data_IF_875938070971
#
_entry.id   IF_875938070971
#
_cell.length_a   1.000
_cell.length_b   1.000
_cell.length_c   1.000
_cell.angle_alpha   90.00
_cell.angle_beta   90.00
_cell.angle_gamma   90.00
#
_symmetry.space_group_name_H-M   'P 1'
#
loop_
_entity.id
_entity.type
_entity.pdbx_description
1 polymer ?
#
# COMPACT_ATOMS: atom_id res chain seq x y z
N UNK A 1 40.92 43.63 19.77
CA UNK A 1 40.92 42.44 18.69
C UNK A 1 41.13 41.44 19.44
N UNK A 2 39.92 40.32 19.75
CA UNK A 2 39.06 39.94 18.44
C UNK A 2 37.90 38.76 19.66
N UNK A 3 36.72 39.09 18.97
CA UNK A 3 35.55 38.46 19.08
C UNK A 3 35.77 37.48 19.78
N UNK A 4 34.12 36.89 20.72
CA UNK A 4 33.79 35.70 20.81
C UNK A 4 33.64 34.67 20.32
N UNK A 5 33.86 33.98 21.08
CA UNK A 5 33.31 31.82 20.47
C UNK A 5 33.12 31.11 21.69
N UNK A 6 31.89 31.08 22.48
CA UNK A 6 31.43 30.06 23.20
C UNK A 6 31.50 29.05 22.61
N UNK A 7 31.90 28.10 23.38
CA UNK A 7 31.89 26.67 23.04
C UNK A 7 30.55 25.92 23.58
N UNK A 8 29.63 26.15 22.68
CA UNK A 8 28.33 25.24 22.88
C UNK A 8 28.97 23.82 22.42
N UNK A 9 28.87 22.41 23.73
CA UNK A 9 28.78 21.59 23.87
C UNK A 9 27.80 20.99 23.35
N UNK A 10 27.35 20.25 22.45
CA UNK A 10 25.68 19.65 21.81
C UNK A 10 25.44 18.55 23.09
N UNK A 11 24.17 18.99 23.78
CA UNK A 11 24.17 17.28 24.30
C UNK A 11 23.22 16.98 23.14
N UNK A 12 23.67 15.12 23.52
CA UNK A 12 23.18 13.67 23.35
C UNK A 12 21.49 14.16 23.61
N UNK A 13 20.90 14.66 22.66
CA UNK A 13 19.09 14.22 22.88
C UNK A 13 19.26 12.61 22.43
N UNK A 14 18.74 12.16 23.55
CA UNK A 14 17.87 10.61 23.78
C UNK A 14 16.37 11.20 22.54
N UNK A 15 16.15 10.38 21.81
CA UNK A 15 14.48 10.76 21.09
C UNK A 15 13.84 10.05 21.87
N UNK A 16 13.26 10.53 22.96
CA UNK A 16 11.64 10.08 23.56
C UNK A 16 10.71 10.63 22.45
N UNK A 17 10.14 9.55 21.77
CA UNK A 17 8.91 9.59 20.99
C UNK A 17 7.87 9.68 22.40
N UNK A 18 7.34 11.17 22.31
CA UNK A 18 6.32 11.79 22.86
C UNK A 18 4.90 11.63 21.82
N UNK A 19 3.94 10.99 22.19
CA UNK A 19 2.72 10.78 21.62
C UNK A 19 2.03 12.37 21.48
N UNK A 20 1.92 12.84 20.13
CA UNK A 20 0.84 14.08 20.18
C UNK A 20 -0.33 13.99 19.62
N UNK A 21 -1.26 14.02 20.11
CA UNK A 21 -2.76 13.24 19.29
C UNK A 21 -2.99 14.39 18.08
N UNK A 22 -4.08 13.61 17.72
CA UNK A 22 -4.52 14.76 16.31
C UNK A 22 -5.98 14.58 16.80
N UNK A 23 -6.24 16.30 16.76
CA UNK A 23 -7.67 16.81 16.52
C UNK A 23 -8.29 16.58 15.16
N UNK A 24 -9.78 16.24 15.63
CA UNK A 24 -10.22 16.14 14.62
C UNK A 24 -10.74 17.87 13.48
N UNK A 25 -10.36 17.96 11.99
CA UNK A 25 -11.24 19.00 11.90
C UNK A 25 -12.40 18.91 10.99
N UNK A 26 -13.24 19.83 11.51
CA UNK A 26 -14.62 20.26 11.29
C UNK A 26 -14.97 20.42 9.34
N UNK A 27 -15.75 19.28 8.95
CA UNK A 27 -15.79 19.73 7.47
C UNK A 27 -17.66 19.69 6.90
N UNK A 28 -18.19 21.10 7.26
CA UNK A 28 -19.22 21.48 6.47
C UNK A 28 -19.96 20.75 5.23
N UNK A 29 -20.98 20.90 5.48
CA UNK A 29 -21.78 20.07 4.55
C UNK A 29 -21.93 20.43 2.50
N UNK A 30 -22.37 19.75 2.17
CA UNK A 30 -21.94 19.21 0.62
C UNK A 30 -23.37 20.02 -0.29
N UNK A 31 -22.84 20.92 -1.35
CA UNK A 31 -23.37 21.57 -2.23
C UNK A 31 -23.79 20.90 -3.68
N UNK A 32 -25.31 20.81 -4.19
CA UNK A 32 -25.74 19.70 -4.87
C UNK A 32 -25.68 20.06 -5.89
N UNK A 33 -24.96 18.79 -7.35
CA UNK A 33 -25.20 19.34 -8.28
C UNK A 33 -25.41 17.73 -8.93
N UNK A 34 -26.82 18.00 -9.49
CA UNK A 34 -26.86 16.53 -10.58
C UNK A 34 -26.76 18.16 -12.12
N UNK A 35 -26.55 16.74 -12.68
CA UNK A 35 -26.27 16.72 -14.39
C UNK A 35 -25.49 16.04 -14.99
N UNK A 36 -25.82 14.93 -15.49
CA UNK A 36 -25.17 13.89 -16.69
C UNK A 36 -25.36 14.82 -18.36
N UNK A 37 -24.34 14.66 -18.83
CA UNK A 37 -24.20 13.39 -19.40
C UNK A 37 -22.84 13.14 -20.18
N UNK A 38 -22.71 11.96 -20.67
CA UNK A 38 -21.35 10.92 -20.33
C UNK A 38 -20.38 11.08 -22.31
N UNK A 39 -19.71 11.28 -22.56
CA UNK A 39 -18.74 10.17 -23.30
C UNK A 39 -17.25 10.35 -23.19
N UNK A 40 -16.23 9.60 -22.87
CA UNK A 40 -15.55 8.91 -23.02
C UNK A 40 -14.59 8.93 -21.64
N UNK A 41 -14.44 8.11 -20.89
CA UNK A 41 -13.95 7.32 -19.89
C UNK A 41 -13.36 8.22 -18.99
N UNK A 42 -14.31 8.43 -17.86
CA UNK A 42 -14.78 8.95 -16.38
C UNK A 42 -13.59 7.86 -15.84
N UNK A 43 -12.44 8.64 -14.98
CA UNK A 43 -11.81 8.48 -13.95
C UNK A 43 -13.42 7.91 -13.15
N UNK A 44 -13.01 6.42 -12.37
CA UNK A 44 -14.13 6.32 -11.50
C UNK A 44 -14.08 7.30 -10.66
N UNK A 45 -15.53 7.63 -9.85
CA UNK A 45 -15.48 7.99 -8.39
C UNK A 45 -14.75 7.81 -6.90
N UNK A 46 -13.66 6.97 -6.98
CA UNK A 46 -13.21 6.12 -6.07
C UNK A 46 -11.29 6.67 -6.42
N UNK A 47 -10.85 7.35 -7.06
CA UNK A 47 -9.67 7.03 -7.34
C UNK A 47 -8.58 6.17 -7.84
N UNK A 48 -9.24 5.50 -8.70
CA UNK A 48 -8.67 4.04 -9.52
C UNK A 48 -8.71 4.07 -11.01
N UNK A 49 -7.88 4.60 -11.86
CA UNK A 49 -8.09 3.73 -13.17
C UNK A 49 -9.07 2.71 -13.47
N UNK A 50 -9.38 2.47 -14.42
CA UNK A 50 -10.31 1.01 -14.71
C UNK A 50 -9.30 -0.40 -14.25
N UNK A 51 -9.56 -1.13 -14.09
CA UNK A 51 -8.71 -1.79 -12.99
C UNK A 51 -8.19 -2.96 -13.89
N UNK A 52 -9.04 -3.25 -14.80
CA UNK A 52 -8.37 -4.56 -15.64
C UNK A 52 -7.07 -3.67 -16.67
N UNK A 53 -7.64 -3.10 -17.83
CA UNK A 53 -6.85 -2.27 -19.02
C UNK A 53 -5.63 -1.34 -17.85
N UNK A 54 -5.81 -0.21 -17.45
CA UNK A 54 -4.63 0.70 -16.56
C UNK A 54 -3.59 0.01 -15.78
N UNK A 55 -4.34 -1.52 -14.90
CA UNK A 55 -2.99 -1.71 -14.14
C UNK A 55 -2.12 -2.64 -15.01
N UNK A 56 -2.82 -3.22 -15.94
CA UNK A 56 -2.20 -4.27 -16.87
C UNK A 56 -0.99 -3.10 -17.61
N UNK A 57 -1.57 -2.38 -18.37
CA UNK A 57 -0.75 -1.68 -19.10
C UNK A 57 0.50 -0.68 -18.14
N UNK A 58 0.27 -0.39 -16.67
CA UNK A 58 1.41 -0.14 -15.91
C UNK A 58 2.64 -1.14 -15.94
N UNK A 59 1.61 -2.38 -15.75
CA UNK A 59 2.76 -3.49 -15.84
C UNK A 59 3.77 -3.60 -16.80
N UNK A 60 2.97 -3.18 -18.22
CA UNK A 60 3.61 -3.43 -19.49
C UNK A 60 4.73 -2.32 -19.47
N UNK A 61 4.76 -1.19 -19.04
CA UNK A 61 5.78 -0.13 -19.10
C UNK A 61 6.25 -0.46 -18.43
N UNK A 62 6.04 -0.64 -17.09
CA UNK A 62 7.32 -0.96 -15.82
C UNK A 62 8.28 -2.04 -16.61
N UNK A 63 7.65 -2.95 -17.16
CA UNK A 63 8.53 -4.38 -18.16
C UNK A 63 9.44 -3.85 -18.89
N UNK A 64 8.95 -2.67 -19.76
CA UNK A 64 9.49 -2.29 -20.76
C UNK A 64 10.58 -1.40 -20.58
N UNK A 65 10.59 -0.68 -19.23
CA UNK A 65 11.54 0.32 -18.95
C UNK A 65 12.08 0.12 -17.93
N UNK A 66 12.57 -1.39 -17.29
CA UNK A 66 13.05 -1.73 -16.38
C UNK A 66 15.04 -1.23 -16.61
N UNK A 67 15.34 -0.04 -15.64
CA UNK A 67 16.53 0.73 -15.43
C UNK A 67 17.89 0.34 -15.60
N UNK A 68 17.78 -1.42 -14.76
CA UNK A 68 18.61 -2.07 -14.26
C UNK A 68 17.82 -3.04 -13.52
N UNK A 69 19.23 -4.09 -12.92
CA UNK A 69 18.84 -5.22 -12.00
C UNK A 69 18.54 -4.47 -10.50
N UNK A 70 16.93 -3.61 -10.59
CA UNK A 70 16.32 -3.00 -9.54
C UNK A 70 15.47 -4.19 -8.79
N UNK A 71 15.52 -4.14 -7.71
CA UNK A 71 14.39 -5.09 -7.25
C UNK A 71 13.04 -4.47 -6.65
N UNK A 72 13.07 -3.06 -6.51
CA UNK A 72 11.87 -1.88 -5.93
C UNK A 72 11.86 -1.01 -6.75
N UNK A 73 10.86 -0.66 -6.87
CA UNK A 73 9.80 1.02 -7.46
C UNK A 73 10.96 2.18 -6.81
N UNK A 74 11.07 1.99 -5.65
CA UNK A 74 12.17 3.16 -5.34
C UNK A 74 13.77 3.48 -6.20
N UNK A 75 14.41 2.30 -6.73
CA UNK A 75 15.70 2.26 -7.17
C UNK A 75 14.70 2.97 -8.02
N UNK A 76 13.76 2.97 -8.57
CA UNK A 76 13.52 3.90 -10.09
C UNK A 76 13.90 4.77 -10.17
N UNK A 77 15.05 5.92 -10.92
CA UNK A 77 15.58 6.88 -11.31
C UNK A 77 13.66 7.98 -11.73
N UNK A 78 13.78 9.01 -10.56
CA UNK A 78 12.81 9.75 -10.90
C UNK A 78 12.43 10.14 -12.35
N UNK A 79 13.54 10.89 -13.12
CA UNK A 79 13.23 10.87 -14.67
C UNK A 79 12.82 9.55 -15.35
N UNK A 80 13.08 8.29 -14.70
CA UNK A 80 12.04 7.24 -15.76
C UNK A 80 10.59 7.34 -14.77
N UNK A 81 10.71 7.23 -13.64
CA UNK A 81 9.10 7.18 -13.35
C UNK A 81 8.42 8.47 -13.79
N UNK A 82 8.52 9.82 -14.34
CA UNK A 82 8.18 11.05 -14.47
C UNK A 82 8.01 10.57 -16.19
N UNK A 83 8.82 9.77 -16.96
CA UNK A 83 8.69 9.36 -18.00
C UNK A 83 8.08 8.43 -18.40
N UNK A 84 7.89 7.35 -16.90
CA UNK A 84 6.64 6.01 -17.20
C UNK A 84 4.82 6.87 -16.96
N UNK A 85 4.99 7.93 -16.30
CA UNK A 85 3.44 8.69 -15.73
C UNK A 85 3.09 9.16 -16.92
N UNK A 86 4.48 9.96 -17.54
CA UNK A 86 4.03 10.91 -19.42
C UNK A 86 3.36 9.87 -20.12
N UNK A 87 4.17 8.63 -20.47
CA UNK A 87 3.22 7.96 -21.09
C UNK A 87 2.14 7.20 -20.94
N UNK A 88 1.91 7.27 -19.60
CA UNK A 88 0.78 6.74 -18.94
C UNK A 88 -0.44 7.99 -19.30
N UNK A 89 -0.30 9.14 -19.07
CA UNK A 89 -1.27 10.19 -19.23
C UNK A 89 -1.70 10.41 -20.34
N UNK A 90 -0.69 9.95 -21.41
CA UNK A 90 -1.19 10.55 -23.40
C UNK A 90 -2.00 9.52 -23.49
N UNK A 91 -2.05 7.97 -22.68
CA UNK A 91 -3.00 7.17 -22.93
C UNK A 91 -4.35 7.13 -22.56
N UNK A 92 -4.14 7.53 -21.13
CA UNK A 92 -5.46 7.61 -20.55
C UNK A 92 -5.28 9.31 -19.92
N UNK A 93 -6.76 10.15 -20.82
CA UNK A 93 -6.74 11.49 -20.31
C UNK A 93 -7.11 11.86 -18.93
N UNK A 94 -7.17 12.85 -18.19
CA UNK A 94 -7.85 13.10 -16.63
C UNK A 94 -8.95 14.60 -17.54
N UNK A 95 -10.45 14.25 -16.97
CA UNK A 95 -10.87 15.58 -17.26
C UNK A 95 -10.57 16.85 -16.52
N UNK A 96 -9.69 16.91 -15.43
CA UNK A 96 -9.40 17.74 -14.49
C UNK A 96 -8.36 17.74 -14.49
N UNK A 97 -7.16 18.79 -14.85
CA UNK A 97 -5.80 18.96 -14.65
C UNK A 97 -5.66 18.97 -12.94
N UNK A 98 -6.63 19.37 -11.95
CA UNK A 98 -6.55 19.36 -10.52
C UNK A 98 -6.26 17.61 -10.09
N UNK A 99 -6.62 16.84 -10.64
CA UNK A 99 -6.76 14.94 -10.66
C UNK A 99 -5.64 14.73 -10.57
N UNK A 100 -4.20 15.44 -11.76
CA UNK A 100 -2.87 14.92 -11.57
C UNK A 100 -2.28 14.62 -10.92
N UNK A 101 -2.25 15.18 -10.01
CA UNK A 101 -1.34 14.87 -8.46
C UNK A 101 -1.36 13.64 -7.51
N UNK A 102 -3.43 13.29 -7.55
CA UNK A 102 -4.02 12.31 -7.20
C UNK A 102 -3.16 10.96 -7.46
N UNK A 103 -3.65 11.24 -8.88
CA UNK A 103 -3.35 10.49 -10.28
C UNK A 103 -2.15 9.92 -10.31
N UNK A 104 -1.36 10.44 -9.99
CA UNK A 104 0.11 10.20 -9.72
C UNK A 104 0.68 9.11 -8.54
N UNK A 105 -0.04 9.68 -7.55
CA UNK A 105 -0.22 8.97 -6.10
C UNK A 105 -0.92 7.50 -6.87
N UNK A 106 -1.72 7.48 -6.92
CA UNK A 106 -2.26 6.04 -7.18
C UNK A 106 -1.39 5.37 -8.36
N UNK A 107 -0.98 6.10 -9.09
CA UNK A 107 0.20 5.47 -10.25
C UNK A 107 1.03 4.71 -9.60
N UNK A 108 1.21 5.82 -9.35
CA UNK A 108 2.91 4.98 -8.41
C UNK A 108 3.21 3.87 -7.55
N UNK A 109 1.69 3.94 -6.57
CA UNK A 109 0.99 3.05 -6.02
C UNK A 109 1.15 1.25 -6.31
N UNK A 110 0.68 1.82 -7.40
CA UNK A 110 0.20 0.93 -8.61
C UNK A 110 1.29 -0.26 -9.30
N UNK A 111 2.32 0.76 -10.12
CA UNK A 111 3.69 0.25 -10.18
C UNK A 111 4.39 -0.15 -9.12
N UNK A 112 4.70 0.25 -8.27
CA UNK A 112 5.32 -0.55 -7.13
C UNK A 112 4.94 -1.83 -6.97
N UNK A 113 3.20 -1.90 -6.39
CA UNK A 113 2.42 -3.00 -6.41
C UNK A 113 2.46 -3.70 -7.25
N UNK A 114 2.57 -3.52 -8.68
CA UNK A 114 2.54 -4.66 -9.41
C UNK A 114 4.01 -5.02 -9.87
N UNK A 115 5.18 -4.47 -9.74
CA UNK A 115 6.80 -4.65 -9.89
C UNK A 115 6.96 -5.81 -8.88
N UNK A 116 6.76 -5.39 -7.63
CA UNK A 116 7.01 -6.45 -6.27
C UNK A 116 5.91 -7.47 -6.97
N UNK A 117 4.57 -8.03 -6.91
CA UNK A 117 4.19 -9.14 -7.46
C UNK A 117 4.81 -9.89 -8.51
N UNK A 118 5.21 -9.09 -9.66
CA UNK A 118 6.09 -9.63 -10.98
C UNK A 118 7.28 -10.36 -10.27
N UNK A 119 8.31 -9.47 -9.77
CA UNK A 119 9.40 -10.23 -9.11
C UNK A 119 8.80 -11.29 -8.48
N UNK A 120 8.37 -11.41 -7.60
CA UNK A 120 7.48 -12.45 -6.63
C UNK A 120 7.22 -13.80 -7.32
N UNK A 121 6.20 -13.53 -8.78
CA UNK A 121 5.88 -14.50 -9.40
C UNK A 121 7.40 -15.44 -10.32
N UNK A 122 8.17 -14.06 -10.46
CA UNK A 122 9.17 -14.54 -11.39
C UNK A 122 10.26 -16.10 -10.55
N UNK A 123 10.72 -15.61 -9.06
CA UNK A 123 11.31 -15.77 -8.33
C UNK A 123 10.26 -17.58 -8.08
N UNK A 124 8.84 -17.05 -7.48
CA UNK A 124 8.14 -18.23 -7.20
C UNK A 124 8.29 -19.65 -8.64
N UNK A 125 7.92 -18.90 -9.95
CA UNK A 125 7.89 -20.37 -10.74
C UNK A 125 9.42 -21.12 -11.13
N UNK A 126 10.62 -19.72 -10.61
CA UNK A 126 11.93 -20.29 -11.22
C UNK A 126 11.84 -21.51 -9.68
N UNK A 127 12.10 -21.19 -8.25
CA UNK A 127 11.73 -22.05 -7.30
C UNK A 127 10.92 -23.58 -7.58
N UNK A 128 9.82 -23.08 -8.04
CA UNK A 128 8.52 -24.37 -8.45
C UNK A 128 9.39 -25.32 -9.65
N UNK A 129 10.12 -24.90 -10.46
CA UNK A 129 10.46 -25.49 -11.59
C UNK A 129 11.89 -26.68 -11.00
N UNK A 130 12.44 -26.00 -10.60
CA UNK A 130 14.10 -26.67 -9.90
C UNK A 130 13.47 -27.32 -8.46
N UNK A 131 12.44 -26.79 -7.65
CA UNK A 131 12.23 -27.55 -6.46
C UNK A 131 13.35 -26.92 -5.36
N UNK A 132 13.87 -26.09 -5.36
CA UNK A 132 14.86 -25.55 -4.37
C UNK A 132 14.88 -24.10 -4.17
N UNK A 133 15.26 -23.78 -3.19
CA UNK A 133 15.29 -22.19 -3.04
C UNK A 133 16.51 -21.69 -3.30
N UNK A 134 17.35 -21.83 -3.68
CA UNK A 134 18.66 -21.29 -3.52
C UNK A 134 18.45 -20.52 -5.08
N UNK A 135 18.68 -18.93 -4.89
CA UNK A 135 18.64 -17.71 -5.97
C UNK A 135 19.97 -18.20 -6.88
N UNK A 136 20.98 -19.01 -6.71
CA UNK A 136 21.99 -18.84 -7.45
C UNK A 136 21.73 -20.08 -8.40
N UNK A 137 20.54 -21.06 -8.21
CA UNK A 137 20.10 -21.93 -9.15
C UNK A 137 19.13 -20.89 -10.15
N UNK A 138 18.66 -20.54 -10.37
CA UNK A 138 17.52 -19.99 -10.69
C UNK A 138 17.85 -19.06 -12.04
N UNK A 139 19.05 -19.10 -12.56
CA UNK A 139 19.75 -18.41 -13.34
C UNK A 139 19.15 -18.63 -15.12
N UNK A 140 18.82 -19.59 -15.58
CA UNK A 140 18.52 -20.28 -16.29
C UNK A 140 16.89 -19.84 -16.92
N UNK A 141 16.52 -19.47 -15.49
CA UNK A 141 14.49 -19.16 -15.48
C UNK A 141 14.16 -17.91 -15.44
N UNK A 142 14.89 -16.90 -16.20
CA UNK A 142 15.00 -15.69 -16.32
C UNK A 142 13.33 -15.65 -16.83
N UNK A 143 12.62 -14.80 -16.31
CA UNK A 143 11.32 -14.07 -17.18
C UNK A 143 11.14 -13.23 -18.19
N UNK A 144 10.39 -13.55 -19.24
CA UNK A 144 10.47 -12.93 -21.14
C UNK A 144 10.75 -11.32 -20.96
N UNK A 145 9.96 -10.72 -19.85
CA UNK A 145 9.92 -9.80 -19.32
C UNK A 145 11.43 -8.85 -18.85
N UNK A 146 12.18 -9.70 -18.34
CA UNK A 146 13.41 -8.89 -18.32
C UNK A 146 14.66 -9.17 -18.58
N UNK A 147 15.55 -8.65 -19.09
CA UNK A 147 16.80 -9.11 -19.23
C UNK A 147 17.65 -9.98 -18.68
N UNK A 148 18.52 -11.08 -19.04
CA UNK A 148 18.89 -12.36 -18.85
C UNK A 148 20.16 -11.27 -17.90
N UNK A 149 20.73 -10.71 -18.25
CA UNK A 149 22.11 -9.57 -17.21
C UNK A 149 21.22 -8.98 -15.77
N UNK A 150 19.72 -8.65 -16.19
CA UNK A 150 19.64 -8.08 -15.03
C UNK A 150 18.90 -9.13 -13.69
N UNK A 151 18.44 -10.72 -14.63
CA UNK A 151 18.49 -11.60 -13.50
C UNK A 151 19.52 -12.18 -12.93
N UNK A 152 20.68 -12.21 -13.33
CA UNK A 152 21.37 -12.58 -12.90
C UNK A 152 22.26 -12.01 -11.94
N UNK A 153 22.01 -10.30 -11.79
CA UNK A 153 22.25 -9.33 -10.78
C UNK A 153 21.26 -9.31 -9.98
N UNK A 154 20.31 -9.85 -9.93
CA UNK A 154 19.12 -9.86 -8.94
C UNK A 154 19.54 -11.16 -8.36
N UNK A 155 19.09 -12.25 -9.35
CA UNK A 155 19.84 -13.38 -8.35
C UNK A 155 20.87 -13.42 -7.35
N UNK A 156 21.68 -13.25 -7.62
CA UNK A 156 23.30 -12.62 -6.68
C UNK A 156 22.76 -11.38 -5.93
N UNK A 157 22.05 -10.99 -5.75
CA UNK A 157 21.49 -9.96 -4.79
C UNK A 157 20.81 -10.66 -3.85
N UNK A 158 19.72 -11.56 -4.36
CA UNK A 158 19.04 -12.65 -3.55
C UNK A 158 19.61 -13.35 -2.39
N UNK A 159 20.62 -14.06 -3.31
CA UNK A 159 21.88 -14.91 -2.49
C UNK A 159 22.58 -14.29 -1.25
N UNK A 160 22.72 -13.05 -1.35
CA UNK A 160 23.31 -12.51 -0.05
C UNK A 160 22.28 -12.79 1.05
N UNK A 161 23.23 -12.97 1.78
CA UNK A 161 23.05 -13.16 3.73
C UNK A 161 21.75 -12.47 4.11
N UNK A 162 22.19 -11.13 4.15
CA UNK A 162 21.45 -9.99 4.17
C UNK A 162 19.62 -9.66 4.19
N UNK A 163 19.70 -10.30 2.56
CA UNK A 163 18.68 -10.45 1.55
C UNK A 163 17.71 -12.07 2.30
N UNK A 164 18.03 -13.21 2.59
CA UNK A 164 18.00 -14.50 2.71
C UNK A 164 17.26 -14.03 4.49
N UNK A 165 18.37 -13.46 5.27
CA UNK A 165 17.77 -13.56 6.66
C UNK A 165 16.68 -12.96 6.41
N UNK A 166 16.32 -11.68 5.82
CA UNK A 166 15.54 -10.58 5.69
C UNK A 166 14.01 -11.61 5.17
N UNK A 167 14.30 -11.97 4.17
CA UNK A 167 13.18 -13.02 3.76
C UNK A 167 12.66 -14.26 4.55
N UNK A 168 13.43 -15.06 5.42
CA UNK A 168 13.28 -15.97 6.25
C UNK A 168 12.18 -15.16 7.39
N UNK A 169 13.09 -14.02 7.89
CA UNK A 169 12.18 -13.45 9.09
C UNK A 169 10.68 -13.25 8.74
N UNK A 170 10.47 -12.62 7.59
CA UNK A 170 9.19 -12.11 6.73
C UNK A 170 8.74 -13.45 6.67
N UNK A 171 8.96 -14.82 6.05
CA UNK A 171 8.08 -16.13 6.35
C UNK A 171 8.18 -16.30 7.74
N UNK A 172 8.97 -16.30 8.52
CA UNK A 172 8.41 -16.31 10.07
C UNK A 172 7.93 -15.95 10.55
N UNK A 173 7.76 -14.63 10.69
CA UNK A 173 6.69 -13.83 10.81
C UNK A 173 5.75 -14.01 10.46
N UNK A 174 5.01 -14.11 9.56
CA UNK A 174 3.59 -14.94 8.76
C UNK A 174 3.16 -16.05 9.32
N UNK A 175 3.79 -16.55 9.55
CA UNK A 175 3.69 -18.37 9.86
C UNK A 175 3.77 -18.31 11.54
N UNK A 176 4.27 -17.95 12.22
CA UNK A 176 3.91 -17.08 13.63
C UNK A 176 2.87 -17.16 14.39
N UNK A 177 2.19 -15.98 13.51
CA UNK A 177 1.22 -15.55 13.70
C UNK A 177 0.00 -15.47 12.50
N UNK A 178 -0.93 -16.56 12.26
CA UNK A 178 -1.88 -17.47 11.13
C UNK A 178 -2.94 -16.72 11.69
N UNK A 179 -3.11 -16.17 12.64
CA UNK A 179 -4.59 -15.69 13.13
C UNK A 179 -4.26 -14.26 13.46
N UNK A 180 -3.56 -13.52 12.99
CA UNK A 180 -3.67 -11.89 13.29
C UNK A 180 -4.23 -11.75 12.14
N UNK A 181 -5.29 -10.76 12.33
CA UNK A 181 -6.19 -9.73 11.09
C UNK A 181 -7.04 -11.04 10.36
N UNK A 182 -7.68 -11.35 10.72
CA UNK A 182 -8.24 -12.44 9.38
C UNK A 182 -9.76 -11.50 9.25
N UNK A 183 -9.57 -10.78 7.66
CA UNK A 183 -11.01 -10.51 6.96
C UNK A 183 -11.86 -11.42 6.80
N UNK A 184 -13.22 -11.17 7.04
CA UNK A 184 -14.45 -11.95 6.90
C UNK A 184 -14.88 -11.38 5.59
N UNK A 185 -14.29 -10.08 4.94
CA UNK A 185 -15.11 -9.46 3.73
C UNK A 185 -15.16 -10.40 2.38
N UNK A 186 -14.33 -11.19 2.36
CA UNK A 186 -13.65 -12.00 0.78
C UNK A 186 -12.88 -10.84 0.05
N UNK A 187 -12.13 -10.78 -1.14
CA UNK A 187 -12.17 -9.80 -2.27
C UNK A 187 -12.61 -8.58 -1.68
N UNK A 188 -13.29 -7.93 -0.96
CA UNK A 188 -13.75 -6.64 -0.94
C UNK A 188 -13.24 -5.32 -0.27
N UNK A 189 -13.14 -4.67 -1.03
CA UNK A 189 -12.03 -3.58 -0.32
C UNK A 189 -12.72 -2.71 1.10
N UNK A 190 -12.17 -2.51 1.93
CA UNK A 190 -12.50 -1.62 3.19
C UNK A 190 -13.23 -0.44 2.83
N UNK A 191 -12.92 0.20 1.60
CA UNK A 191 -13.39 1.55 1.01
C UNK A 191 -15.11 0.91 0.66
N UNK A 192 -14.90 -0.11 -0.14
CA UNK A 192 -16.58 -0.65 -0.48
C UNK A 192 -17.33 -1.06 0.58
N UNK A 193 -16.62 -1.75 1.24
CA UNK A 193 -17.44 -2.06 2.37
C UNK A 193 -18.07 -0.86 3.27
N UNK A 194 -17.28 0.37 3.03
CA UNK A 194 -17.49 1.92 3.59
C UNK A 194 -18.63 2.54 3.10
N UNK A 195 -18.63 2.45 1.30
CA UNK A 195 -19.74 3.55 0.55
C UNK A 195 -20.73 2.16 0.81
N UNK A 196 -20.33 1.02 0.93
CA UNK A 196 -22.22 0.03 1.07
C UNK A 196 -22.70 0.70 2.50
N UNK A 197 -21.83 0.53 3.31
CA UNK A 197 -22.32 0.71 5.24
C UNK A 197 -22.65 2.07 4.71
N UNK A 198 -22.43 3.29 4.33
CA UNK A 198 -22.86 4.50 3.93
C UNK A 198 -24.01 4.54 3.65
N UNK A 199 -24.04 3.71 2.59
CA UNK A 199 -25.76 3.92 1.60
C UNK A 199 -27.05 3.31 2.49
N UNK A 200 -26.13 2.04 3.10
CA UNK A 200 -27.32 0.81 4.12
C UNK A 200 -27.48 2.25 5.55
N UNK A 201 -27.00 2.75 6.03
CA UNK A 201 -26.79 3.47 7.21
C UNK A 201 -27.56 5.03 6.99
N UNK A 202 -27.46 5.58 5.96
CA UNK A 202 -27.59 7.22 5.34
C UNK A 202 -26.86 7.71 5.81
N UNK A 203 -25.52 7.58 6.01
CA UNK A 203 -24.78 8.13 7.27
C UNK A 203 -23.55 7.90 7.11
N UNK A 204 -22.09 8.72 7.43
CA UNK A 204 -20.97 8.03 7.40
C UNK A 204 -20.78 7.05 8.26
N UNK A 205 -20.65 6.25 8.14
CA UNK A 205 -20.23 4.71 8.93
C UNK A 205 -18.70 5.15 10.06
N UNK A 206 -19.13 4.71 11.34
CA UNK A 206 -18.34 4.43 12.45
C UNK A 206 -17.18 3.55 12.08
N UNK A 207 -15.94 3.84 12.56
CA UNK A 207 -14.59 3.04 12.56
C UNK A 207 -14.77 1.76 12.93
N UNK A 208 -16.16 1.93 14.01
CA UNK A 208 -16.07 0.24 14.73
C UNK A 208 -17.22 0.00 14.15
N UNK A 209 -18.11 0.42 13.26
CA UNK A 209 -19.19 -0.14 12.37
C UNK A 209 -18.37 -0.73 11.25
N UNK A 210 -17.73 -0.19 10.68
CA UNK A 210 -17.03 -0.53 9.73
C UNK A 210 -15.86 -1.72 10.03
N UNK A 211 -15.23 -2.00 11.09
CA UNK A 211 -14.32 -2.64 11.89
C UNK A 211 -15.06 -3.76 11.82
N UNK A 212 -16.52 -4.28 12.96
CA UNK A 212 -16.99 -5.31 12.38
C UNK A 212 -17.33 -5.69 11.50
N UNK A 213 -18.09 -5.00 10.80
CA UNK A 213 -18.87 -5.18 8.97
C UNK A 213 -17.45 -6.39 8.42
N UNK A 214 -16.23 -5.77 8.62
CA UNK A 214 -15.17 -6.70 7.86
C UNK A 214 -14.27 -7.95 8.89
N UNK A 215 -14.36 -7.59 10.18
CA UNK A 215 -13.45 -8.97 10.93
C UNK A 215 -14.63 -9.53 11.62
N UNK A 216 -16.36 -9.84 11.78
CA UNK A 216 -16.96 -10.71 12.15
C UNK A 216 -17.34 -11.35 11.44
N UNK A 217 -17.14 -12.83 11.87
CA UNK A 217 -18.26 -13.93 11.57
C UNK A 217 -19.27 -13.78 11.13
N UNK A 218 -19.72 -14.21 9.20
CA UNK A 218 -20.59 -14.07 9.21
C UNK A 218 -21.49 -15.15 9.15
N UNK A 219 -22.82 -13.91 10.04
CA UNK A 219 -23.90 -15.03 10.80
C UNK A 219 -23.57 -14.88 12.15
N UNK A 220 -22.50 -14.34 13.31
CA UNK A 220 -22.63 -14.69 14.26
C UNK A 220 -21.80 -13.46 14.68
N UNK A 221 -22.07 -12.59 15.89
CA UNK A 221 -21.05 -11.86 16.43
C UNK A 221 -19.92 -11.77 16.91
N UNK A 222 -19.33 -12.85 16.80
CA UNK A 222 -18.12 -13.14 17.12
C UNK A 222 -16.92 -13.22 16.39
N UNK A 223 -16.01 -12.40 16.89
CA UNK A 223 -14.78 -12.00 15.85
C UNK A 223 -14.24 -12.81 14.82
N UNK A 224 -13.68 -13.04 13.77
CA UNK A 224 -12.68 -14.14 13.17
C UNK A 224 -11.74 -14.51 13.80
N UNK A 225 -10.83 -13.08 14.39
CA UNK A 225 -9.70 -13.66 15.37
C UNK A 225 -10.02 -13.05 16.78
N UNK A 226 -8.90 -13.59 17.63
CA UNK A 226 -8.09 -13.19 18.83
C UNK A 226 -8.04 -11.34 18.51
N UNK A 227 -6.64 -11.62 17.99
CA UNK A 227 -6.81 -10.03 17.34
C UNK A 227 -7.81 -9.26 17.45
N UNK A 228 -8.59 -9.80 16.39
CA UNK A 228 -9.70 -8.79 16.05
C UNK A 228 -10.56 -8.02 17.39
N UNK A 229 -10.80 -8.93 18.51
CA UNK A 229 -11.40 -8.67 19.84
C UNK A 229 -10.76 -7.92 20.19
N UNK A 230 -9.50 -8.28 20.44
CA UNK A 230 -8.44 -6.99 21.46
C UNK A 230 -8.50 -5.60 20.54
N UNK A 231 -8.30 -5.52 19.64
CA UNK A 231 -8.42 -3.97 18.72
C UNK A 231 -9.18 -3.66 19.29
N UNK A 232 -10.45 -4.64 19.25
CA UNK A 232 -11.98 -3.97 19.87
C UNK A 232 -12.27 -3.18 20.53
N UNK A 233 -11.71 -4.33 22.40
CA UNK A 233 -11.77 -3.73 23.55
C UNK A 233 -10.82 -2.64 23.49
N UNK A 234 -9.43 -2.30 23.19
CA UNK A 234 -8.58 -1.78 23.22
C UNK A 234 -9.41 -0.29 22.97
N UNK A 235 -9.80 -0.23 21.70
CA UNK A 235 -10.85 0.77 21.05
C UNK A 235 -11.97 1.28 21.75
N UNK A 236 -12.43 0.42 22.63
CA UNK A 236 -13.91 0.70 23.21
C UNK A 236 -13.54 1.49 25.06
N UNK A 237 -12.66 0.96 25.17
CA UNK A 237 -11.37 1.72 26.70
C UNK A 237 -10.82 2.65 26.24
N UNK A 238 -10.18 3.07 25.38
CA UNK A 238 -9.53 4.29 24.77
C UNK A 238 -10.84 5.28 24.45
N UNK A 239 -12.05 5.16 23.45
CA UNK A 239 -12.55 5.61 24.05
C UNK A 239 -13.45 6.75 24.92
N UNK A 240 -13.93 5.17 26.18
CA UNK A 240 -14.52 5.70 27.18
C UNK A 240 -13.32 6.21 27.98
N UNK A 241 -12.34 6.06 28.07
CA UNK A 241 -11.37 7.20 28.71
C UNK A 241 -11.47 8.42 28.10
N UNK A 242 -11.61 8.67 27.31
CA UNK A 242 -11.44 10.18 26.45
C UNK A 242 -12.22 10.36 27.19
N UNK A 243 -14.15 9.81 26.80
CA UNK A 243 -15.20 10.32 26.87
C UNK A 243 -15.46 10.78 28.37
N UNK A 244 -14.46 10.04 29.25
CA UNK A 244 -15.00 10.57 31.06
C UNK A 244 -13.88 11.59 31.37
N UNK A 245 -12.28 12.13 30.93
CA UNK A 245 -12.24 12.80 30.83
C UNK A 245 -12.36 14.21 30.27
N UNK A 246 -13.60 13.76 29.70
CA UNK A 246 -14.13 15.09 28.95
C UNK A 246 -15.23 15.48 29.41
N UNK A 247 -15.88 15.82 31.05
CA UNK A 247 -17.17 16.35 31.33
C UNK A 247 -17.24 16.65 32.84
N UNK A 248 -17.08 17.82 33.55
CA UNK A 248 -16.94 18.99 32.71
C UNK A 248 -15.68 20.28 33.52
#
# INVERSE_FOLDING_TARGET
MESDGFHLRRPRVRVLVHDRGCLPVHVGPPVDRDCLPVHAGRLGDRGKIDPGSASLYITTLVHAHIPGPVDAWREFPVPVRDLLFDMFTRRYAFTRLEDLPRARVIWEFTAQTNLRKSMWEARDKAMKTIGNWDPMDWLDYDPVWLRRDYWESLCEHWATGPWQERSQAAKCNRSTHPEKNVHTSGPVSYATHSQKLHHELERAPTFRELFDRTHKRKGTDDYASESARTITETYDRTMAECYAEGTP
#
